data_IF_608551865419
#
_entry.id   IF_608551865419
#
_cell.length_a   1.000
_cell.length_b   1.000
_cell.length_c   1.000
_cell.angle_alpha   90.00
_cell.angle_beta   90.00
_cell.angle_gamma   90.00
#
_symmetry.space_group_name_H-M   'P 1'
#
loop_
_entity.id
_entity.type
_entity.pdbx_description
1 polymer ?
#
# COMPACT_ATOMS: atom_id res chain seq x y z
N UNK A 1 15.42 -34.93 -23.43
CA UNK A 1 14.35 -35.01 -22.57
C UNK A 1 14.64 -33.40 -21.14
N UNK A 2 15.76 -33.15 -21.58
CA UNK A 2 16.01 -32.28 -20.58
C UNK A 2 14.80 -30.60 -21.13
N UNK A 3 14.89 -30.54 -22.62
CA UNK A 3 14.16 -30.07 -23.22
C UNK A 3 12.75 -29.46 -22.42
N UNK A 4 12.13 -30.85 -21.74
CA UNK A 4 11.05 -30.64 -21.34
C UNK A 4 10.86 -30.87 -19.73
N UNK A 5 12.08 -30.20 -19.14
CA UNK A 5 12.11 -30.21 -17.82
C UNK A 5 12.30 -31.17 -17.09
N UNK A 6 12.99 -32.61 -17.39
CA UNK A 6 13.37 -33.53 -16.45
C UNK A 6 14.66 -33.75 -16.24
N UNK A 7 14.91 -33.46 -15.16
CA UNK A 7 16.93 -33.63 -14.98
C UNK A 7 17.61 -34.63 -14.60
N UNK A 8 16.24 -36.02 -14.55
CA UNK A 8 16.90 -37.14 -13.90
C UNK A 8 17.97 -37.71 -15.06
N UNK A 9 18.59 -37.31 -16.04
CA UNK A 9 18.88 -37.99 -16.95
C UNK A 9 20.30 -37.72 -17.32
N UNK A 10 21.42 -38.50 -15.64
CA UNK A 10 23.06 -38.46 -15.80
C UNK A 10 23.23 -39.25 -16.39
N UNK A 11 24.07 -39.06 -17.33
CA UNK A 11 25.13 -39.79 -18.22
C UNK A 11 26.12 -40.75 -17.32
N UNK A 12 25.95 -42.05 -17.97
CA UNK A 12 26.67 -42.93 -16.92
C UNK A 12 28.27 -43.00 -17.41
N UNK A 13 29.25 -43.26 -16.79
CA UNK A 13 30.55 -43.15 -16.78
C UNK A 13 30.97 -44.06 -17.95
N UNK A 14 31.60 -43.72 -19.32
CA UNK A 14 32.22 -45.21 -20.25
C UNK A 14 33.77 -44.94 -20.32
N UNK A 15 34.14 -45.83 -19.64
CA UNK A 15 35.97 -46.20 -19.52
C UNK A 15 36.59 -46.16 -20.58
N UNK A 16 36.65 -45.77 -21.92
CA UNK A 16 37.10 -45.72 -22.92
C UNK A 16 38.32 -44.45 -23.63
N UNK A 17 37.69 -43.19 -23.04
CA UNK A 17 38.37 -42.56 -23.49
C UNK A 17 38.51 -41.45 -22.37
N UNK A 18 39.47 -40.53 -22.07
CA UNK A 18 39.83 -39.54 -21.11
C UNK A 18 38.71 -38.41 -21.32
N UNK A 19 39.05 -37.63 -22.51
CA UNK A 19 37.71 -36.65 -23.06
C UNK A 19 36.60 -36.97 -23.18
N UNK A 20 36.02 -38.09 -23.46
CA UNK A 20 34.54 -38.19 -23.07
C UNK A 20 34.11 -38.64 -21.47
N UNK A 21 35.08 -38.89 -20.49
CA UNK A 21 34.72 -39.09 -19.79
C UNK A 21 34.49 -37.46 -18.47
N UNK A 22 35.88 -36.51 -19.19
CA UNK A 22 36.22 -34.99 -18.51
C UNK A 22 34.73 -34.05 -19.43
N UNK A 23 34.01 -34.67 -20.40
CA UNK A 23 32.44 -34.15 -20.87
C UNK A 23 31.73 -34.58 -20.71
N UNK A 24 31.42 -35.53 -20.07
CA UNK A 24 30.35 -36.43 -19.11
C UNK A 24 30.43 -36.08 -17.69
N UNK A 25 31.59 -35.20 -17.20
CA UNK A 25 32.02 -35.25 -15.81
C UNK A 25 30.97 -33.20 -15.76
N UNK A 26 31.66 -32.78 -17.00
CA UNK A 26 31.44 -30.99 -17.01
C UNK A 26 29.95 -31.18 -16.93
N UNK A 27 29.14 -32.25 -18.25
CA UNK A 27 27.90 -32.70 -18.22
C UNK A 27 27.16 -32.33 -17.21
N UNK A 28 27.48 -33.80 -16.28
CA UNK A 28 26.65 -33.79 -15.18
C UNK A 28 26.28 -32.81 -13.71
N UNK A 29 27.56 -32.04 -13.90
CA UNK A 29 28.60 -31.12 -12.95
C UNK A 29 27.19 -29.70 -13.11
N UNK A 30 26.76 -29.45 -15.00
CA UNK A 30 25.90 -28.53 -15.38
C UNK A 30 24.91 -28.73 -15.21
N UNK A 31 24.08 -30.14 -15.06
CA UNK A 31 22.87 -30.70 -14.95
C UNK A 31 22.57 -30.23 -13.52
N UNK A 32 23.33 -30.91 -12.37
CA UNK A 32 23.38 -30.23 -11.22
C UNK A 32 23.43 -29.42 -10.65
N UNK A 33 23.96 -28.37 -11.20
CA UNK A 33 24.12 -26.83 -10.65
C UNK A 33 22.59 -26.04 -11.34
N UNK A 34 22.12 -26.61 -12.70
CA UNK A 34 21.00 -25.98 -13.21
C UNK A 34 19.91 -26.44 -11.99
N UNK A 35 19.46 -27.43 -11.71
CA UNK A 35 18.81 -28.57 -10.93
C UNK A 35 18.54 -27.39 -9.30
N UNK A 36 19.99 -26.82 -8.46
CA UNK A 36 20.08 -25.91 -8.01
C UNK A 36 19.59 -24.90 -8.36
N UNK A 37 19.89 -24.31 -9.33
CA UNK A 37 19.41 -23.06 -9.53
C UNK A 37 17.66 -23.18 -9.45
N UNK A 38 17.11 -24.26 -9.95
CA UNK A 38 15.75 -24.08 -10.59
C UNK A 38 15.46 -24.31 -9.13
N UNK A 39 15.77 -25.01 -8.08
CA UNK A 39 15.31 -25.22 -6.99
C UNK A 39 15.58 -24.03 -6.04
N UNK A 40 16.48 -23.17 -5.84
CA UNK A 40 16.29 -21.92 -5.40
C UNK A 40 15.35 -20.75 -5.60
N UNK A 41 15.17 -20.89 -7.06
CA UNK A 41 14.05 -20.00 -7.61
C UNK A 41 12.57 -20.41 -7.58
N UNK A 42 12.50 -21.74 -7.50
CA UNK A 42 11.14 -22.21 -6.93
C UNK A 42 10.60 -21.82 -5.00
N UNK A 43 12.02 -22.47 -4.51
CA UNK A 43 12.06 -21.43 -3.28
C UNK A 43 11.53 -20.14 -2.70
N UNK A 44 12.78 -19.46 -3.61
CA UNK A 44 12.75 -17.71 -3.77
C UNK A 44 10.85 -17.47 -3.66
N UNK A 45 10.41 -17.85 -5.55
CA UNK A 45 8.82 -17.34 -5.21
C UNK A 45 7.81 -17.69 -4.45
N UNK A 46 8.02 -19.30 -4.31
CA UNK A 46 7.72 -19.71 -2.90
C UNK A 46 7.37 -18.47 -1.56
N UNK A 47 8.70 -18.34 -1.54
CA UNK A 47 8.82 -17.39 -0.21
C UNK A 47 8.47 -15.37 -0.79
N UNK A 48 8.29 -15.01 -1.66
CA UNK A 48 7.74 -13.93 -2.02
C UNK A 48 6.19 -14.03 -1.95
N UNK A 49 5.86 -15.46 -2.67
CA UNK A 49 4.74 -15.39 -2.78
C UNK A 49 3.71 -15.17 -1.30
N UNK A 50 4.34 -16.03 -0.41
CA UNK A 50 4.16 -15.99 0.84
C UNK A 50 4.13 -14.01 1.37
N UNK A 51 5.14 -13.79 1.04
CA UNK A 51 5.68 -12.35 1.64
C UNK A 51 4.64 -11.55 1.21
N UNK A 52 3.63 -11.92 -0.30
CA UNK A 52 2.57 -10.80 -0.77
C UNK A 52 1.64 -11.16 -0.51
N UNK A 53 1.33 -12.45 0.03
CA UNK A 53 -0.25 -12.65 1.01
C UNK A 53 -0.08 -12.43 2.08
N UNK A 54 0.77 -12.30 2.87
CA UNK A 54 0.76 -11.79 4.24
C UNK A 54 0.54 -9.96 4.32
N UNK A 55 1.59 -9.47 3.05
CA UNK A 55 1.38 -8.11 3.19
C UNK A 55 -0.27 -7.32 2.71
N UNK A 56 -0.55 -7.94 1.75
CA UNK A 56 -1.72 -8.39 1.60
C UNK A 56 -3.48 -8.36 2.86
N UNK A 57 -2.56 -9.20 3.20
CA UNK A 57 -3.81 -9.49 4.98
C UNK A 57 -3.63 -8.33 5.89
N UNK A 58 -2.58 -8.01 5.70
CA UNK A 58 -2.34 -6.55 6.98
C UNK A 58 -2.86 -5.39 6.10
N UNK A 59 -2.63 -5.05 4.69
CA UNK A 59 -3.40 -4.07 4.21
C UNK A 59 -4.55 -4.44 4.21
N UNK A 60 -5.52 -5.36 3.94
CA UNK A 60 -6.52 -5.09 4.55
C UNK A 60 -7.33 -5.46 5.91
N UNK A 61 -6.86 -5.34 7.03
CA UNK A 61 -7.08 -5.45 8.06
C UNK A 61 -7.28 -3.82 8.37
N UNK A 62 -6.10 -2.56 7.55
CA UNK A 62 -6.09 -1.60 8.19
C UNK A 62 -7.35 -0.80 7.73
N UNK A 63 -7.86 -0.25 8.20
CA UNK A 63 -8.70 0.86 8.05
C UNK A 63 -8.60 2.23 7.63
N UNK A 64 -7.48 2.42 7.01
CA UNK A 64 -6.87 3.11 6.10
C UNK A 64 -6.83 2.60 4.74
N UNK A 65 -7.17 4.02 4.07
CA UNK A 65 -6.97 3.62 2.20
C UNK A 65 -5.54 3.92 2.10
N UNK A 66 -4.76 2.88 1.39
CA UNK A 66 -3.19 2.89 1.02
C UNK A 66 -3.54 2.78 -0.68
N UNK A 67 -2.67 4.29 -1.11
CA UNK A 67 -2.45 4.20 -2.71
C UNK A 67 -0.72 4.20 -2.71
N UNK A 68 -0.45 3.49 -3.92
CA UNK A 68 0.72 3.85 -4.31
C UNK A 68 0.53 4.26 -5.91
N UNK A 69 1.77 5.55 -5.77
CA UNK A 69 1.75 6.34 -7.10
C UNK A 69 3.07 6.05 -7.86
N UNK A 70 2.93 6.02 -9.05
CA UNK A 70 4.37 6.77 -9.71
C UNK A 70 4.80 8.07 -9.30
N UNK A 71 6.22 8.13 -10.22
CA UNK A 71 6.83 9.54 -9.97
C UNK A 71 5.85 10.96 -10.66
N UNK A 72 4.71 10.14 -12.13
CA UNK A 72 3.41 11.21 -12.24
C UNK A 72 2.47 11.08 -12.10
N UNK A 73 2.38 10.46 -10.79
CA UNK A 73 1.07 10.42 -10.15
C UNK A 73 -0.19 9.59 -10.53
N UNK A 74 0.52 8.49 -11.25
CA UNK A 74 -0.22 7.52 -11.89
C UNK A 74 -0.77 5.95 -10.42
N UNK A 75 -1.76 5.64 -10.95
CA UNK A 75 -1.96 4.74 -9.54
C UNK A 75 -1.38 3.81 -10.38
N UNK A 76 -0.76 2.90 -9.14
CA UNK A 76 0.26 1.82 -9.39
C UNK A 76 -0.57 0.44 -8.75
N UNK A 77 -1.22 0.82 -7.51
CA UNK A 77 -1.88 0.06 -6.81
C UNK A 77 -2.77 0.40 -6.03
N UNK A 78 -3.85 0.30 -4.95
CA UNK A 78 -4.35 0.53 -3.85
C UNK A 78 -5.27 -0.44 -2.99
N UNK A 79 -5.28 -0.33 -1.86
CA UNK A 79 -6.08 -1.40 -1.25
C UNK A 79 -7.45 -1.57 -1.28
N UNK A 80 -8.39 -2.69 -0.52
CA UNK A 80 -10.04 -1.99 -0.40
C UNK A 80 -10.16 -1.86 0.04
N UNK A 81 -9.87 -1.22 1.19
CA UNK A 81 -10.18 -0.25 2.07
C UNK A 81 -10.45 1.15 1.30
N UNK A 82 -9.01 1.32 0.22
CA UNK A 82 -9.59 2.69 -0.68
C UNK A 82 -10.86 2.86 -1.59
N UNK A 83 -11.49 1.34 -1.78
CA UNK A 83 -12.41 1.05 -2.77
C UNK A 83 -13.68 1.63 -2.05
N UNK A 84 -13.39 1.10 -0.69
CA UNK A 84 -14.74 1.11 0.31
C UNK A 84 -14.71 2.76 1.08
N UNK A 85 -13.59 3.60 1.27
CA UNK A 85 -13.75 4.46 1.49
C UNK A 85 -14.45 5.55 0.29
N UNK A 86 -14.08 5.52 -0.78
CA UNK A 86 -14.72 5.94 -1.63
C UNK A 86 -15.65 5.87 -2.74
N UNK A 87 -16.52 4.60 -2.10
CA UNK A 87 -18.14 3.70 -2.81
C UNK A 87 -18.98 4.96 -3.11
N UNK A 88 -19.05 5.20 -4.12
CA UNK A 88 -20.15 6.30 -4.90
C UNK A 88 -19.24 7.00 -5.51
N UNK A 89 -17.90 7.16 -5.53
CA UNK A 89 -17.34 8.31 -6.19
C UNK A 89 -17.22 7.36 -7.53
N UNK A 90 -16.13 7.78 -8.03
CA UNK A 90 -15.64 7.30 -9.73
C UNK A 90 -14.60 6.44 -9.15
N UNK A 91 -14.62 4.81 -9.58
CA UNK A 91 -14.08 3.66 -9.26
C UNK A 91 -12.16 4.18 -9.71
N UNK A 92 -11.82 3.95 -8.76
CA UNK A 92 -10.43 4.15 -8.98
C UNK A 92 -9.88 3.20 -9.72
N UNK A 93 -8.85 3.26 -10.77
CA UNK A 93 -8.14 2.15 -11.95
C UNK A 93 -6.75 2.26 -12.12
N UNK A 94 -6.11 1.36 -11.97
CA UNK A 94 -4.72 1.48 -12.25
C UNK A 94 -4.13 2.34 -13.25
N UNK A 95 -2.87 2.72 -13.51
CA UNK A 95 -2.44 3.30 -14.74
C UNK A 95 -2.84 4.81 -14.70
N UNK A 96 -4.28 4.83 -14.19
CA UNK A 96 -4.96 6.67 -14.16
C UNK A 96 -4.24 7.47 -13.55
N UNK A 97 -4.34 8.43 -13.74
CA UNK A 97 -3.61 9.82 -12.60
C UNK A 97 -4.95 9.65 -11.64
N UNK A 98 -4.54 10.00 -10.52
CA UNK A 98 -4.42 10.03 -9.03
C UNK A 98 -5.00 11.26 -9.05
N UNK A 99 -4.77 12.37 -9.80
CA UNK A 99 -4.75 13.97 -9.57
C UNK A 99 -6.35 14.17 -10.60
N UNK A 100 -6.36 13.20 -11.73
CA UNK A 100 -8.02 13.15 -11.91
C UNK A 100 -8.87 12.92 -11.06
N UNK A 101 -8.81 12.18 -10.06
CA UNK A 101 -9.70 11.78 -9.23
C UNK A 101 -9.89 12.78 -7.93
N UNK A 102 -9.36 13.56 -7.59
CA UNK A 102 -8.80 14.53 -6.78
C UNK A 102 -8.33 15.53 -7.03
N UNK A 103 -8.82 16.30 -8.37
CA UNK A 103 -8.09 17.62 -8.79
C UNK A 103 -8.00 19.08 -7.89
N UNK A 104 -8.71 18.67 -6.54
CA UNK A 104 -8.29 19.70 -5.62
C UNK A 104 -7.03 19.56 -4.88
N UNK A 105 -6.31 18.47 -4.76
CA UNK A 105 -5.18 18.08 -4.29
C UNK A 105 -3.83 18.26 -5.10
N UNK A 106 -4.24 18.91 -6.51
CA UNK A 106 -3.30 18.77 -7.44
C UNK A 106 -1.57 20.07 -6.76
N UNK A 107 -2.61 21.33 -6.08
CA UNK A 107 -1.59 21.96 -5.86
C UNK A 107 -0.26 21.61 -4.84
N UNK A 108 -1.51 21.17 -3.97
CA UNK A 108 -0.43 19.87 -2.75
C UNK A 108 0.24 19.21 -3.11
N UNK A 109 0.22 18.35 -3.98
CA UNK A 109 1.20 16.92 -4.70
C UNK A 109 2.34 17.88 -5.15
N UNK A 110 1.82 18.94 -6.25
CA UNK A 110 2.77 19.70 -6.78
C UNK A 110 3.87 19.86 -6.04
N UNK A 111 3.12 20.82 -5.09
CA UNK A 111 4.25 21.74 -4.38
C UNK A 111 5.55 20.76 -3.60
N UNK A 112 4.46 19.52 -3.09
CA UNK A 112 5.19 18.19 -2.48
C UNK A 112 6.28 17.93 -3.59
N UNK A 113 6.05 17.41 -4.20
CA UNK A 113 7.27 17.14 -5.60
C UNK A 113 8.24 17.70 -5.50
N UNK A 114 8.17 18.97 -5.35
CA UNK A 114 8.77 20.10 -5.61
C UNK A 114 10.15 20.42 -4.43
N UNK A 115 9.14 20.16 -3.39
CA UNK A 115 9.92 20.32 -1.86
C UNK A 115 10.68 18.90 -1.38
N UNK A 116 11.73 19.63 -0.55
CA UNK A 116 12.78 18.65 -0.32
C UNK A 116 12.47 17.81 1.03
N UNK A 117 10.93 18.17 1.80
CA UNK A 117 10.11 16.93 2.59
C UNK A 117 10.22 15.85 1.88
N UNK A 118 10.35 14.79 2.98
CA UNK A 118 9.92 12.82 2.76
C UNK A 118 8.34 12.91 3.06
N UNK A 119 7.80 13.48 3.79
CA UNK A 119 6.69 13.54 4.23
C UNK A 119 6.10 14.69 3.97
N UNK A 120 4.36 14.74 3.75
CA UNK A 120 3.59 15.79 4.05
C UNK A 120 2.03 15.29 4.47
N UNK A 121 1.61 16.51 5.28
CA UNK A 121 0.11 15.99 6.03
C UNK A 121 -1.12 16.78 5.70
N UNK A 122 -2.34 16.24 5.58
CA UNK A 122 -3.06 17.65 5.39
C UNK A 122 -4.37 16.83 5.91
N UNK A 123 -5.23 17.94 5.95
CA UNK A 123 -6.80 17.24 6.27
C UNK A 123 -7.56 18.19 5.13
N UNK A 124 -9.01 17.52 5.06
CA UNK A 124 -9.76 17.60 3.76
C UNK A 124 -11.20 17.21 4.15
N UNK A 125 -11.94 17.59 3.37
CA UNK A 125 -13.37 17.37 3.78
C UNK A 125 -13.85 16.99 1.56
N UNK A 126 -14.35 15.92 1.84
CA UNK A 126 -14.87 15.28 0.53
C UNK A 126 -16.39 15.01 0.57
N UNK A 127 -17.30 15.52 -0.42
CA UNK A 127 -18.54 15.08 -0.68
C UNK A 127 -18.62 14.25 -1.10
N UNK A 128 -18.79 12.84 -0.42
CA UNK A 128 -19.08 11.19 -1.07
C UNK A 128 -20.69 11.02 -1.33
N UNK A 129 -21.38 10.82 -1.94
CA UNK A 129 -23.45 10.13 -1.86
C UNK A 129 -23.68 11.97 -0.94
N UNK A 130 -23.67 12.76 -0.86
CA UNK A 130 -24.30 13.85 -0.14
C UNK A 130 -23.61 13.54 1.57
N UNK A 131 -22.57 12.77 1.53
CA UNK A 131 -22.38 13.21 3.19
C UNK A 131 -20.76 13.74 3.21
N UNK A 132 -20.69 14.37 3.70
CA UNK A 132 -19.66 15.39 4.37
C UNK A 132 -18.36 14.57 5.03
N UNK A 133 -17.35 14.13 4.59
CA UNK A 133 -16.15 13.44 5.00
C UNK A 133 -15.26 13.88 5.28
N UNK A 134 -14.88 13.79 6.62
CA UNK A 134 -13.44 14.22 6.51
C UNK A 134 -12.01 13.19 6.86
N UNK A 135 -11.24 13.68 5.75
CA UNK A 135 -10.24 13.16 6.04
C UNK A 135 -8.86 13.41 6.13
N UNK A 136 -7.77 12.58 6.82
CA UNK A 136 -6.36 12.92 6.90
C UNK A 136 -5.62 12.31 5.81
N UNK A 137 -5.12 12.91 5.15
CA UNK A 137 -4.02 12.66 4.00
C UNK A 137 -2.77 12.59 4.49
N UNK A 138 -1.82 11.80 4.26
CA UNK A 138 -0.36 11.66 4.09
C UNK A 138 0.40 11.12 3.52
N UNK A 139 1.25 11.78 2.32
CA UNK A 139 1.63 11.41 1.45
C UNK A 139 3.39 11.70 1.76
N UNK A 140 4.03 10.01 1.63
CA UNK A 140 5.60 9.94 1.63
C UNK A 140 5.94 10.01 0.22
N UNK A 141 6.97 10.32 0.06
CA UNK A 141 8.29 9.94 -1.25
C UNK A 141 8.92 8.84 -1.32
N UNK A 142 8.68 7.88 -1.91
CA UNK A 142 9.57 6.40 -2.05
C UNK A 142 10.81 6.83 -3.05
N UNK A 143 12.04 6.37 -2.35
CA UNK A 143 13.52 6.42 -3.35
C UNK A 143 13.75 5.68 -3.42
N UNK A 144 14.28 5.49 -4.52
CA UNK A 144 15.17 4.40 -5.36
C UNK A 144 16.49 4.79 -5.91
N UNK A 145 17.83 4.39 -5.55
CA UNK A 145 19.02 4.74 -5.95
C UNK A 145 18.66 6.48 -5.78
N UNK A 146 18.75 7.16 -4.72
CA UNK A 146 18.37 8.68 -4.51
C UNK A 146 17.05 9.32 -5.43
N UNK A 147 16.50 8.63 -5.98
CA UNK A 147 15.59 9.61 -6.93
C UNK A 147 14.47 8.86 -6.89
N UNK A 148 13.50 10.01 -6.77
CA UNK A 148 12.18 9.69 -6.28
C UNK A 148 11.03 8.71 -7.39
N UNK A 149 11.41 7.07 -6.80
CA UNK A 149 10.46 6.28 -7.69
C UNK A 149 9.02 6.55 -7.45
N UNK A 150 8.29 7.04 -6.61
CA UNK A 150 7.04 7.09 -6.69
C UNK A 150 6.58 7.71 -5.37
N UNK A 151 5.40 7.54 -5.17
CA UNK A 151 4.39 8.23 -3.54
C UNK A 151 3.88 7.12 -3.32
N UNK A 152 3.52 7.39 -1.34
CA UNK A 152 2.47 6.26 -0.80
C UNK A 152 1.73 7.52 -0.37
N UNK A 153 0.25 7.11 -0.92
CA UNK A 153 -0.88 8.31 -0.31
C UNK A 153 -1.62 7.23 0.74
N UNK A 154 -2.09 7.89 2.03
CA UNK A 154 -2.43 7.11 3.09
C UNK A 154 -3.88 8.22 3.58
N UNK A 155 -5.00 7.53 3.61
CA UNK A 155 -6.37 8.77 3.88
C UNK A 155 -6.81 7.71 4.93
N UNK A 156 -6.95 8.51 5.55
CA UNK A 156 -7.85 7.87 6.94
C UNK A 156 -8.94 8.29 7.13
N UNK A 157 -10.31 8.06 7.15
CA UNK A 157 -11.70 8.63 7.37
C UNK A 157 -11.29 9.41 8.72
N UNK A 158 -11.55 10.21 9.20
CA UNK A 158 -11.57 10.84 10.75
C UNK A 158 -13.15 11.22 10.98
N UNK A 159 -14.08 11.43 10.10
CA UNK A 159 -15.53 11.84 10.47
C UNK A 159 -15.85 11.29 12.04
N UNK A 160 -16.07 10.29 12.10
CA UNK A 160 -16.65 9.64 13.71
C UNK A 160 -15.88 10.24 14.79
N UNK A 161 -14.93 10.50 14.12
CA UNK A 161 -13.83 11.05 15.78
C UNK A 161 -13.92 12.34 15.66
N UNK A 162 -14.11 13.25 14.56
CA UNK A 162 -14.29 14.76 14.34
C UNK A 162 -16.17 14.69 15.12
N UNK A 163 -16.85 14.02 14.82
CA UNK A 163 -18.13 14.21 15.32
C UNK A 163 -18.33 14.11 16.59
N UNK A 164 -17.37 12.93 17.43
CA UNK A 164 -17.30 12.56 18.10
C UNK A 164 -16.96 13.43 19.52
N UNK A 165 -16.20 14.14 19.10
CA UNK A 165 -14.67 15.21 19.74
C UNK A 165 -16.30 16.23 19.64
N UNK A 166 -16.61 16.74 18.73
CA UNK A 166 -17.81 17.80 18.80
C UNK A 166 -18.92 17.90 20.17
N UNK A 167 -19.56 16.33 19.53
CA UNK A 167 -20.76 15.93 20.88
C UNK A 167 -19.75 16.20 21.89
N UNK A 168 -18.68 15.67 22.59
CA UNK A 168 -18.26 15.77 23.72
C UNK A 168 -18.34 17.29 24.32
N UNK A 169 -17.87 18.33 23.31
CA UNK A 169 -18.03 19.62 23.59
C UNK A 169 -19.11 20.23 23.58
N UNK A 170 -19.77 19.76 22.80
CA UNK A 170 -21.48 20.37 23.16
C UNK A 170 -22.26 20.00 24.32
N UNK A 171 -21.62 18.36 25.10
CA UNK A 171 -22.06 18.40 26.30
C UNK A 171 -21.78 18.88 27.84
N UNK A 172 -19.93 19.16 27.35
CA UNK A 172 -19.40 20.14 28.24
C UNK A 172 -19.86 21.42 28.54
N UNK A 173 -20.47 21.91 27.14
CA UNK A 173 -21.05 23.45 27.27
C UNK A 173 -22.20 23.12 27.44
N UNK A 174 -23.54 22.47 27.09
CA UNK A 174 -24.92 22.26 27.76
C UNK A 174 -24.77 21.79 29.38
N UNK A 175 -23.70 21.07 29.67
CA UNK A 175 -23.68 20.75 31.23
C UNK A 175 -23.20 22.35 31.79
N UNK A 176 -22.73 23.13 31.42
CA UNK A 176 -22.22 24.52 31.97
C UNK A 176 -23.07 25.46 31.98
N UNK A 177 -24.05 25.71 30.62
CA UNK A 177 -25.37 26.33 30.96
C UNK A 177 -26.36 25.75 31.67
N UNK A 178 -26.68 24.42 31.94
CA UNK A 178 -27.55 24.35 32.42
C UNK A 178 -26.81 24.99 34.27
N UNK A 179 -25.92 23.97 34.67
CA UNK A 179 -25.41 25.35 36.24
C UNK A 179 -25.77 26.35 36.03
N UNK A 180 -25.60 27.32 35.22
CA UNK A 180 -25.51 28.88 35.30
C UNK A 180 -26.97 29.17 35.20
N UNK A 181 -27.52 28.65 34.65
CA UNK A 181 -29.43 28.53 34.74
C UNK A 181 -29.59 28.82 35.98
N UNK A 182 -29.26 27.17 36.11
CA UNK A 182 -29.79 26.34 37.76
C UNK A 182 -29.50 27.61 38.92
N UNK A 183 -28.22 28.20 39.26
CA UNK A 183 -27.65 28.59 40.16
C UNK A 183 -29.02 29.81 40.58
N UNK A 184 -28.92 31.19 39.38
CA UNK A 184 -29.96 31.98 39.86
C UNK A 184 -32.05 31.90 40.16
N UNK A 185 -32.27 30.16 39.46
CA UNK A 185 -33.14 30.01 39.84
C UNK A 185 -33.35 29.43 41.01
N UNK A 186 -32.55 28.88 42.29
CA UNK A 186 -32.45 28.45 43.16
C UNK A 186 -32.38 28.98 44.56
N UNK A 187 -33.06 30.65 44.65
CA UNK A 187 -33.33 31.24 45.89
C UNK A 187 -34.67 31.59 45.16
N UNK A 188 -35.37 31.42 44.35
CA UNK A 188 -37.00 31.51 44.47
C UNK A 188 -37.40 30.67 44.65
N UNK A 189 -37.70 30.37 46.38
CA UNK A 189 -38.28 29.75 46.98
C UNK A 189 -39.22 30.60 48.17
#
# INVERSE_FOLDING_TARGET
EISKGNFDSKVSEIDQFDEIKVLITSYNKMIGEIENKQNQLISKSIEDEEKRLFIEAILSLLTIGVISLDENFNIIFYNQTTNTLFKGTKKLENNNSFLSYFSEWSKIFNNFKKSKKILENFQTEILIKDDLRNFNVRIIKEFKDEKINGYIVAIDDTTSFILAEKHAAWSDIARKIAHEVKNPLTPIK
#
